data_IF_103210666179
#
_entry.id   IF_103210666179
#
_cell.length_a   1.000
_cell.length_b   1.000
_cell.length_c   1.000
_cell.angle_alpha   90.00
_cell.angle_beta   90.00
_cell.angle_gamma   90.00
#
_symmetry.space_group_name_H-M   'P 1'
#
loop_
_entity.id
_entity.type
_entity.pdbx_description
1 polymer ?
#
# COMPACT_ATOMS: atom_id res chain seq x y z
N UNK A 1 53.39 -69.44 31.45
CA UNK A 1 53.00 -68.49 30.93
C UNK A 1 52.47 -68.55 29.85
N UNK A 2 51.52 -68.77 28.64
CA UNK A 2 51.59 -68.82 27.37
C UNK A 2 50.29 -68.26 27.10
N UNK A 3 50.22 -67.22 26.43
CA UNK A 3 49.25 -65.99 26.08
C UNK A 3 48.80 -66.33 25.48
N UNK A 4 47.30 -67.21 24.76
CA UNK A 4 46.31 -67.53 23.64
C UNK A 4 46.02 -65.91 23.30
N UNK A 5 46.18 -66.30 21.96
CA UNK A 5 46.04 -65.04 20.92
C UNK A 5 44.78 -64.93 20.44
N UNK A 6 43.72 -64.45 20.57
CA UNK A 6 42.27 -64.37 20.06
C UNK A 6 42.35 -63.97 18.40
N UNK A 7 42.18 -64.85 17.49
CA UNK A 7 42.14 -64.33 16.11
C UNK A 7 40.88 -63.82 15.70
N UNK A 8 41.29 -63.17 14.86
CA UNK A 8 40.02 -61.88 14.41
C UNK A 8 38.66 -62.68 13.43
N UNK A 9 39.17 -63.41 13.38
CA UNK A 9 38.24 -64.88 12.65
C UNK A 9 37.59 -65.15 13.39
N UNK A 10 37.41 -65.11 14.91
CA UNK A 10 36.82 -65.83 16.29
C UNK A 10 35.71 -64.60 16.58
N UNK A 11 35.76 -63.23 16.09
CA UNK A 11 34.90 -62.43 16.43
C UNK A 11 33.47 -62.43 15.21
N UNK A 12 33.64 -63.00 13.72
CA UNK A 12 32.84 -62.77 12.82
C UNK A 12 31.54 -64.23 12.47
N UNK A 13 30.60 -63.72 13.75
CA UNK A 13 29.63 -64.95 13.09
C UNK A 13 29.12 -64.27 11.61
N UNK A 14 29.24 -65.11 11.06
CA UNK A 14 28.46 -65.41 9.77
C UNK A 14 26.79 -65.96 9.65
N UNK A 15 26.30 -65.21 10.20
CA UNK A 15 24.67 -65.06 9.71
C UNK A 15 24.75 -64.66 8.64
N UNK A 16 24.35 -65.32 7.37
CA UNK A 16 23.91 -65.07 6.29
C UNK A 16 22.35 -64.25 6.36
N UNK A 17 22.45 -62.91 6.21
CA UNK A 17 21.56 -62.37 5.51
C UNK A 17 21.14 -62.40 4.69
N UNK A 18 20.27 -63.14 4.62
CA UNK A 18 19.12 -62.64 3.85
C UNK A 18 18.10 -61.96 2.96
N UNK A 19 18.53 -61.49 1.86
CA UNK A 19 17.71 -60.48 1.17
C UNK A 19 16.15 -60.77 1.70
N UNK A 20 15.85 -60.22 2.61
CA UNK A 20 13.77 -60.21 2.11
C UNK A 20 13.74 -58.49 1.62
N UNK A 21 13.27 -58.81 0.66
CA UNK A 21 12.68 -57.44 -0.46
C UNK A 21 11.75 -57.07 0.85
N UNK A 22 12.09 -55.96 1.55
CA UNK A 22 10.91 -55.24 2.29
C UNK A 22 10.47 -54.34 1.67
N UNK A 23 9.81 -54.96 0.62
CA UNK A 23 8.76 -53.45 -0.28
C UNK A 23 8.17 -52.14 1.12
N UNK A 24 8.54 -51.28 0.77
CA UNK A 24 8.03 -50.26 2.02
C UNK A 24 6.53 -49.77 1.42
N UNK A 25 5.48 -50.67 1.70
CA UNK A 25 4.36 -50.48 1.35
C UNK A 25 4.06 -48.51 2.02
N UNK A 26 3.86 -47.84 1.12
CA UNK A 26 3.29 -46.52 1.54
C UNK A 26 2.70 -46.26 3.01
N UNK A 27 3.06 -45.72 4.01
CA UNK A 27 2.62 -45.76 5.38
C UNK A 27 1.40 -44.99 5.11
N UNK A 28 -0.01 -45.73 4.76
CA UNK A 28 -1.11 -44.89 5.21
C UNK A 28 -1.87 -44.76 6.23
N UNK A 29 -1.31 -45.70 7.41
CA UNK A 29 -2.24 -46.10 8.69
C UNK A 29 -1.61 -44.63 9.15
N UNK A 30 -0.41 -43.98 8.96
CA UNK A 30 0.16 -42.32 9.95
C UNK A 30 -0.80 -41.45 9.28
N UNK A 31 -0.77 -41.35 8.05
CA UNK A 31 -1.94 -40.11 7.36
C UNK A 31 -3.47 -40.08 8.10
N UNK A 32 -4.19 -41.66 7.84
CA UNK A 32 -5.21 -41.69 8.46
C UNK A 32 -5.59 -41.04 9.66
N UNK A 33 -4.60 -41.58 10.12
CA UNK A 33 -4.76 -41.19 11.90
C UNK A 33 -4.69 -39.39 12.06
N UNK A 34 -3.55 -38.80 12.25
CA UNK A 34 -3.22 -37.23 11.86
C UNK A 34 -4.44 -37.22 10.78
N UNK A 35 -5.35 -37.37 10.12
CA UNK A 35 -6.85 -37.03 9.45
C UNK A 35 -7.46 -36.95 10.05
N UNK A 36 -7.75 -38.09 11.03
CA UNK A 36 -9.01 -38.22 11.82
C UNK A 36 -8.27 -37.71 12.86
N UNK A 37 -7.23 -37.15 13.82
CA UNK A 37 -7.48 -36.25 14.86
C UNK A 37 -7.71 -34.68 14.13
N UNK A 38 -6.95 -34.72 13.22
CA UNK A 38 -6.91 -32.98 12.44
C UNK A 38 -8.87 -32.58 12.73
N UNK A 39 -9.67 -34.38 11.80
CA UNK A 39 -11.35 -34.15 11.62
C UNK A 39 -11.57 -33.31 12.31
N UNK A 40 -11.15 -34.75 14.10
CA UNK A 40 -11.55 -34.49 15.55
C UNK A 40 -11.57 -33.34 16.41
N UNK A 41 -10.33 -32.65 15.75
CA UNK A 41 -9.82 -31.33 16.78
C UNK A 41 -10.59 -30.09 15.82
N UNK A 42 -11.27 -30.40 14.25
CA UNK A 42 -12.08 -29.42 13.57
C UNK A 42 -13.12 -29.17 14.55
N UNK A 43 -14.08 -30.88 14.76
CA UNK A 43 -15.25 -30.93 15.23
C UNK A 43 -15.29 -30.10 16.23
N UNK A 44 -14.25 -31.00 17.59
CA UNK A 44 -14.50 -30.21 18.63
C UNK A 44 -14.14 -28.07 18.61
N UNK A 45 -14.01 -27.77 17.32
CA UNK A 45 -13.62 -26.77 17.18
C UNK A 45 -14.83 -25.44 16.64
N UNK A 46 -15.36 -26.62 15.89
CA UNK A 46 -17.32 -25.97 15.52
C UNK A 46 -17.95 -26.35 16.43
N UNK A 47 -18.07 -27.28 17.85
CA UNK A 47 -18.72 -27.63 18.73
C UNK A 47 -18.91 -26.25 18.96
N UNK A 48 -17.42 -26.03 19.89
CA UNK A 48 -17.23 -24.89 20.80
C UNK A 48 -17.62 -23.31 19.97
N UNK A 49 -17.76 -23.37 18.87
CA UNK A 49 -18.09 -21.92 18.10
C UNK A 49 -19.61 -22.10 17.95
N UNK A 50 -20.31 -23.59 17.67
CA UNK A 50 -21.97 -23.84 17.96
C UNK A 50 -22.18 -23.55 19.11
N UNK A 51 -21.75 -23.63 20.33
CA UNK A 51 -22.35 -23.15 21.75
C UNK A 51 -22.07 -21.98 22.02
N UNK A 52 -20.81 -21.10 21.53
CA UNK A 52 -20.89 -19.95 21.74
C UNK A 52 -21.46 -18.73 20.77
N UNK A 53 -22.20 -19.19 19.80
CA UNK A 53 -22.94 -19.08 18.91
C UNK A 53 -24.61 -18.06 19.45
N UNK A 54 -24.95 -19.37 20.33
CA UNK A 54 -26.32 -19.48 20.86
C UNK A 54 -26.52 -18.87 22.17
N UNK A 55 -25.78 -17.53 23.00
CA UNK A 55 -26.31 -17.32 23.88
C UNK A 55 -27.30 -15.96 23.29
N UNK A 56 -28.06 -15.65 24.35
CA UNK A 56 -29.42 -14.93 24.07
C UNK A 56 -28.55 -13.39 24.43
N UNK A 57 -27.79 -12.68 23.58
CA UNK A 57 -27.16 -11.10 23.51
C UNK A 57 -28.03 -9.95 23.61
N UNK A 58 -28.55 -8.96 24.20
CA UNK A 58 -29.15 -7.79 23.85
C UNK A 58 -29.88 -7.42 22.75
N UNK A 59 -28.85 -7.43 21.72
CA UNK A 59 -29.29 -7.69 20.00
C UNK A 59 -29.31 -8.89 19.21
N UNK A 60 -29.43 -9.82 20.11
CA UNK A 60 -29.48 -11.46 19.19
C UNK A 60 -30.54 -11.97 19.96
N UNK A 61 -32.04 -11.77 20.21
CA UNK A 61 -32.35 -12.76 20.78
C UNK A 61 -33.02 -13.80 20.01
N UNK A 62 -32.96 -15.18 20.24
CA UNK A 62 -33.45 -16.35 19.30
C UNK A 62 -34.50 -17.33 20.32
N UNK A 63 -35.55 -17.27 19.50
CA UNK A 63 -36.95 -18.01 20.13
C UNK A 63 -36.14 -19.67 20.75
N UNK A 64 -36.55 -19.39 21.90
CA UNK A 64 -36.00 -21.39 22.50
C UNK A 64 -37.46 -21.85 22.56
N UNK A 65 -38.40 -21.25 23.12
CA UNK A 65 -39.61 -22.06 23.02
C UNK A 65 -40.30 -22.27 21.77
N UNK A 66 -41.32 -23.81 21.72
CA UNK A 66 -42.07 -23.84 20.43
C UNK A 66 -43.19 -22.81 20.10
N UNK A 67 -43.44 -22.03 21.18
CA UNK A 67 -44.01 -20.66 20.96
C UNK A 67 -43.33 -19.88 20.76
N UNK A 68 -42.67 -19.26 20.54
CA UNK A 68 -41.83 -18.00 20.36
C UNK A 68 -41.01 -18.58 19.07
N UNK A 69 -40.82 -20.00 18.71
CA UNK A 69 -40.75 -19.82 17.36
C UNK A 69 -42.04 -19.93 16.62
N UNK A 70 -42.80 -20.25 16.90
CA UNK A 70 -44.25 -19.93 16.04
C UNK A 70 -44.71 -18.30 15.63
N UNK A 71 -44.14 -17.93 16.87
CA UNK A 71 -44.37 -16.47 17.32
C UNK A 71 -43.92 -15.42 16.15
N UNK A 72 -41.91 -15.86 15.82
CA UNK A 72 -41.32 -15.43 15.34
C UNK A 72 -41.18 -15.57 14.30
N UNK A 73 -41.48 -16.71 13.36
CA UNK A 73 -42.33 -17.26 12.30
C UNK A 73 -43.36 -16.23 11.57
N UNK A 74 -44.36 -15.77 13.06
CA UNK A 74 -45.14 -15.59 12.54
C UNK A 74 -44.98 -13.34 12.03
N UNK A 75 -44.13 -12.59 12.87
CA UNK A 75 -43.71 -11.75 12.78
C UNK A 75 -42.71 -11.55 11.52
N UNK A 76 -41.59 -12.43 11.81
CA UNK A 76 -40.79 -12.23 10.41
C UNK A 76 -41.19 -13.22 9.28
N UNK A 77 -42.67 -13.15 9.37
CA UNK A 77 -43.06 -13.90 7.68
C UNK A 77 -42.95 -12.81 6.81
N UNK A 78 -42.17 -12.86 6.16
CA UNK A 78 -41.65 -12.21 4.49
C UNK A 78 -42.33 -12.30 3.60
N UNK A 79 -43.03 -11.28 2.61
CA UNK A 79 -43.61 -11.52 1.59
C UNK A 79 -43.26 -12.22 0.59
N UNK A 80 -44.11 -12.47 0.03
CA UNK A 80 -43.89 -13.20 -1.22
C UNK A 80 -43.18 -12.79 -1.98
N UNK A 81 -42.86 -11.39 -2.45
CA UNK A 81 -42.38 -10.48 -3.24
C UNK A 81 -41.03 -10.68 -2.65
N UNK A 82 -40.44 -10.32 -1.41
CA UNK A 82 -39.50 -10.38 -0.36
C UNK A 82 -38.41 -11.34 -0.84
N UNK A 83 -39.49 -12.46 -0.83
CA UNK A 83 -38.73 -13.98 -0.94
C UNK A 83 -38.20 -14.15 -2.42
N UNK A 84 -38.99 -13.55 -3.52
CA UNK A 84 -38.69 -13.12 -4.51
C UNK A 84 -37.34 -12.51 -4.86
N UNK A 85 -37.21 -11.38 -4.42
CA UNK A 85 -36.50 -10.40 -4.52
C UNK A 85 -35.23 -10.86 -3.94
N UNK A 86 -35.77 -11.19 -2.64
CA UNK A 86 -34.26 -11.91 -2.34
C UNK A 86 -33.36 -13.48 -2.83
N UNK A 87 -34.31 -13.83 -4.00
CA UNK A 87 -34.20 -15.19 -4.79
C UNK A 87 -33.00 -14.32 -5.74
N UNK A 88 -33.96 -13.20 -6.36
CA UNK A 88 -33.15 -12.48 -7.67
C UNK A 88 -31.64 -11.81 -7.38
N UNK A 89 -31.97 -11.58 -5.85
CA UNK A 89 -30.65 -10.70 -5.62
C UNK A 89 -29.19 -11.69 -5.08
N UNK A 90 -29.68 -12.90 -4.77
CA UNK A 90 -28.97 -14.01 -4.22
C UNK A 90 -28.37 -14.85 -5.98
N UNK A 91 -29.24 -14.51 -6.90
CA UNK A 91 -29.19 -15.49 -8.38
C UNK A 91 -27.87 -14.29 -8.65
N UNK A 92 -27.87 -12.81 -8.90
CA UNK A 92 -27.13 -11.69 -9.48
C UNK A 92 -25.87 -11.72 -8.74
N UNK A 93 -25.92 -11.97 -7.31
CA UNK A 93 -24.61 -12.47 -6.73
C UNK A 93 -24.01 -13.69 -6.97
N UNK A 94 -24.42 -14.48 -7.32
CA UNK A 94 -24.10 -16.08 -7.64
C UNK A 94 -23.69 -15.66 -8.71
N UNK A 95 -24.22 -15.43 -9.76
CA UNK A 95 -23.89 -14.93 -11.19
C UNK A 95 -22.73 -14.18 -11.06
N UNK A 96 -22.35 -12.98 -10.92
CA UNK A 96 -21.33 -12.21 -10.09
C UNK A 96 -20.47 -13.11 -9.92
N UNK A 97 -20.50 -13.64 -8.83
CA UNK A 97 -19.19 -14.46 -8.28
C UNK A 97 -18.83 -15.62 -9.36
N UNK A 98 -19.80 -16.20 -9.45
CA UNK A 98 -19.03 -17.24 -11.23
C UNK A 98 -18.27 -16.20 -12.25
N UNK A 99 -18.82 -15.00 -12.60
CA UNK A 99 -17.23 -13.98 -13.41
C UNK A 99 -16.23 -13.85 -12.52
N UNK A 100 -16.44 -13.65 -11.21
CA UNK A 100 -14.81 -13.21 -10.59
C UNK A 100 -14.37 -14.16 -10.04
N UNK A 101 -14.57 -15.36 -9.97
CA UNK A 101 -13.97 -16.82 -10.05
C UNK A 101 -13.69 -16.98 -11.15
N UNK A 102 -14.35 -17.02 -12.79
CA UNK A 102 -14.18 -17.11 -14.04
C UNK A 102 -12.39 -16.01 -14.06
N UNK A 103 -12.71 -14.98 -14.10
CA UNK A 103 -11.74 -13.82 -14.45
C UNK A 103 -10.41 -14.61 -13.03
N UNK A 104 -10.54 -14.98 -12.20
CA UNK A 104 -9.65 -15.10 -10.71
C UNK A 104 -9.20 -16.54 -11.38
N UNK A 105 -9.46 -17.18 -12.50
CA UNK A 105 -8.65 -18.68 -12.23
C UNK A 105 -7.55 -18.48 -12.65
N UNK A 106 -6.44 -19.11 -12.87
CA UNK A 106 -5.19 -19.50 -13.56
C UNK A 106 -5.64 -20.00 -15.07
N UNK A 107 -6.40 -20.00 -15.34
CA UNK A 107 -6.44 -20.27 -16.82
C UNK A 107 -6.88 -18.78 -17.83
N UNK A 108 -7.91 -18.41 -17.10
CA UNK A 108 -8.53 -17.28 -17.65
C UNK A 108 -7.14 -16.04 -17.53
N UNK A 109 -6.38 -16.06 -16.53
CA UNK A 109 -5.18 -15.21 -16.21
C UNK A 109 -3.88 -15.84 -17.52
N UNK A 110 -3.99 -16.87 -17.98
CA UNK A 110 -3.09 -17.41 -18.82
C UNK A 110 -3.35 -16.98 -20.19
N UNK A 111 -4.86 -16.80 -20.80
CA UNK A 111 -5.05 -16.58 -22.00
C UNK A 111 -5.15 -14.95 -22.05
N UNK A 112 -5.35 -14.51 -21.06
CA UNK A 112 -5.13 -13.08 -21.10
C UNK A 112 -3.91 -12.31 -21.63
N UNK A 113 -2.72 -13.20 -20.77
CA UNK A 113 -1.38 -12.94 -20.86
C UNK A 113 -1.18 -13.37 -22.20
N UNK A 114 -1.52 -14.34 -22.76
CA UNK A 114 -1.25 -14.97 -24.66
C UNK A 114 -1.70 -13.87 -25.49
N UNK A 115 -2.82 -13.13 -25.40
CA UNK A 115 -4.15 -11.96 -25.97
C UNK A 115 -2.88 -10.86 -25.83
N UNK A 116 -2.52 -10.52 -24.53
CA UNK A 116 -1.83 -9.32 -24.81
C UNK A 116 -0.73 -9.54 -25.33
N UNK A 117 0.51 -10.59 -25.53
CA UNK A 117 1.51 -10.92 -26.10
C UNK A 117 0.99 -11.04 -27.33
N UNK A 118 0.09 -11.33 -27.88
CA UNK A 118 -0.59 -11.41 -29.33
C UNK A 118 -0.40 -9.83 -30.15
N UNK A 119 -1.35 -8.78 -29.01
CA UNK A 119 -1.66 -7.28 -29.38
C UNK A 119 -0.08 -6.84 -29.16
N UNK A 120 0.79 -7.42 -28.49
CA UNK A 120 1.88 -6.57 -28.00
C UNK A 120 3.15 -7.06 -29.93
N UNK A 121 2.35 -8.41 -30.26
CA UNK A 121 3.24 -9.26 -31.40
C UNK A 121 2.61 -8.35 -32.63
N UNK A 122 1.59 -8.08 -33.22
CA UNK A 122 0.81 -7.30 -34.18
C UNK A 122 0.98 -5.70 -34.00
N UNK A 123 1.37 -5.11 -32.60
CA UNK A 123 1.70 -3.91 -32.84
C UNK A 123 3.01 -3.37 -33.15
N UNK A 124 3.86 -4.39 -32.91
CA UNK A 124 5.28 -4.35 -33.25
C UNK A 124 5.80 -4.54 -35.04
N UNK A 125 4.66 -5.10 -35.49
CA UNK A 125 4.79 -5.51 -37.04
C UNK A 125 3.68 -4.10 -37.52
N UNK A 126 3.22 -3.57 -37.37
CA UNK A 126 2.62 -2.35 -37.36
C UNK A 126 3.33 -1.26 -36.87
N UNK A 127 4.42 -0.17 -37.83
CA UNK A 127 4.75 1.08 -36.93
C UNK A 127 4.20 1.87 -37.94
N UNK A 128 2.75 2.56 -37.32
CA UNK A 128 2.42 4.18 -37.91
C UNK A 128 3.51 4.98 -36.98
N UNK A 129 3.48 6.31 -37.51
CA UNK A 129 3.93 7.56 -37.60
C UNK A 129 2.86 8.35 -36.97
N UNK A 130 2.78 8.81 -36.05
CA UNK A 130 2.26 10.24 -35.75
C UNK A 130 0.72 10.54 -34.81
N UNK A 131 1.11 11.36 -33.66
CA UNK A 131 0.26 11.98 -33.06
C UNK A 131 -0.82 11.28 -32.62
N UNK A 132 -1.59 11.64 -31.42
CA UNK A 132 -2.80 11.41 -30.65
C UNK A 132 -3.41 12.16 -30.05
N UNK A 133 -4.59 12.43 -30.55
CA UNK A 133 -5.88 13.17 -29.82
C UNK A 133 -6.88 12.24 -29.74
N UNK A 134 -7.28 11.99 -28.65
CA UNK A 134 -8.69 11.66 -27.97
C UNK A 134 -9.52 12.09 -27.56
N UNK A 135 -10.48 12.62 -28.24
CA UNK A 135 -11.91 12.82 -28.20
C UNK A 135 -12.75 11.61 -27.94
N UNK A 136 -13.50 11.17 -26.73
CA UNK A 136 -13.87 10.56 -26.53
C UNK A 136 -15.53 10.86 -26.40
N UNK A 137 -16.49 10.61 -27.13
CA UNK A 137 -17.66 11.46 -26.93
C UNK A 137 -18.69 10.25 -27.25
N UNK A 138 -20.06 9.59 -26.09
CA UNK A 138 -20.30 8.59 -25.96
C UNK A 138 -21.88 9.40 -25.88
N UNK A 139 -22.97 9.24 -26.86
CA UNK A 139 -24.12 9.36 -27.03
C UNK A 139 -24.62 8.22 -26.49
N UNK A 140 -25.73 8.31 -25.23
CA UNK A 140 -26.91 7.88 -24.84
C UNK A 140 -27.81 8.27 -25.11
N UNK A 141 -28.53 7.49 -26.04
CA UNK A 141 -29.96 8.35 -26.52
C UNK A 141 -30.78 6.72 -25.49
N UNK A 142 -31.93 7.85 -24.45
CA UNK A 142 -32.78 6.99 -24.07
C UNK A 142 -34.26 7.96 -22.91
N UNK A 143 -35.21 8.02 -24.25
CA UNK A 143 -36.56 7.66 -23.37
C UNK A 143 -37.54 8.90 -23.09
N UNK A 144 -38.16 9.20 -23.05
CA UNK A 144 -39.44 10.43 -22.81
C UNK A 144 -40.23 9.56 -21.83
N UNK A 145 -40.47 10.15 -20.37
CA UNK A 145 -41.66 10.01 -20.13
C UNK A 145 -42.36 11.33 -19.37
N UNK A 146 -43.54 12.24 -19.63
CA UNK A 146 -44.75 12.33 -18.71
C UNK A 146 -44.14 13.89 -18.25
N UNK A 147 -44.89 14.75 -18.33
CA UNK A 147 -44.56 15.93 -17.60
C UNK A 147 -45.91 15.86 -16.86
N UNK A 148 -45.50 16.25 -15.18
CA UNK A 148 -46.43 16.24 -14.37
C UNK A 148 -46.36 17.93 -13.93
N UNK A 149 -47.36 19.02 -14.12
CA UNK A 149 -46.95 20.35 -13.80
C UNK A 149 -47.21 20.86 -12.13
N UNK A 150 -46.02 21.71 -12.00
CA UNK A 150 -46.38 22.83 -11.14
C UNK A 150 -46.00 22.18 -9.40
N UNK A 151 -45.18 21.77 -9.10
CA UNK A 151 -44.43 22.37 -7.65
C UNK A 151 -42.96 22.21 -7.63
N UNK A 152 -42.07 23.59 -6.82
CA UNK A 152 -40.66 23.19 -6.72
C UNK A 152 -40.37 22.85 -5.80
N UNK A 153 -40.21 21.68 -6.32
CA UNK A 153 -39.77 20.60 -5.04
C UNK A 153 -38.01 20.47 -5.59
N UNK A 154 -37.49 20.69 -4.84
CA UNK A 154 -35.58 20.08 -5.31
C UNK A 154 -35.41 19.37 -5.02
N UNK A 155 -36.05 18.91 -6.36
CA UNK A 155 -35.59 17.19 -6.27
C UNK A 155 -33.95 17.08 -6.85
N UNK A 156 -33.12 15.81 -5.57
CA UNK A 156 -32.32 15.63 -5.74
C UNK A 156 -32.32 14.64 -6.63
N UNK A 157 -32.65 13.89 -7.57
CA UNK A 157 -32.71 13.70 -9.12
C UNK A 157 -30.90 13.62 -9.09
N UNK A 158 -30.20 12.37 -9.24
CA UNK A 158 -28.76 12.57 -9.45
C UNK A 158 -28.11 12.56 -10.81
N UNK A 159 -28.00 13.63 -10.88
CA UNK A 159 -27.44 14.39 -12.57
C UNK A 159 -27.16 15.63 -12.36
N UNK A 160 -27.11 16.25 -10.72
CA UNK A 160 -26.78 17.73 -11.09
C UNK A 160 -25.21 17.56 -12.03
N UNK A 161 -24.58 17.87 -13.05
CA UNK A 161 -23.53 17.76 -13.84
C UNK A 161 -22.73 18.81 -12.85
N UNK A 162 -21.46 17.75 -12.43
CA UNK A 162 -20.39 18.34 -11.39
C UNK A 162 -19.89 19.61 -11.56
N UNK A 163 -20.40 20.13 -12.93
CA UNK A 163 -19.51 21.69 -13.23
C UNK A 163 -20.98 22.82 -12.67
N UNK A 164 -21.84 22.54 -12.47
CA UNK A 164 -22.94 23.37 -11.76
C UNK A 164 -22.62 23.00 -10.41
N UNK A 165 -22.65 22.04 -9.96
CA UNK A 165 -22.08 21.93 -8.70
C UNK A 165 -20.70 23.08 -8.39
N UNK A 166 -19.99 22.96 -9.13
CA UNK A 166 -18.75 23.49 -9.06
C UNK A 166 -19.07 25.40 -8.92
N UNK A 167 -20.09 25.66 -10.31
CA UNK A 167 -20.41 26.90 -10.55
C UNK A 167 -20.84 27.50 -9.16
N UNK A 168 -22.25 26.78 -8.85
CA UNK A 168 -22.73 26.93 -7.58
C UNK A 168 -22.29 27.44 -6.88
N UNK A 169 -20.86 26.40 -6.32
CA UNK A 169 -20.06 26.58 -5.18
C UNK A 169 -18.80 27.98 -5.33
N UNK A 170 -18.83 27.88 -6.16
CA UNK A 170 -17.89 29.39 -6.54
C UNK A 170 -19.04 30.57 -6.55
N UNK A 171 -20.04 30.73 -6.74
CA UNK A 171 -20.50 31.62 -6.76
C UNK A 171 -21.07 31.95 -5.33
N UNK A 172 -21.48 30.92 -4.42
CA UNK A 172 -21.81 30.74 -3.22
C UNK A 172 -20.25 31.04 -1.90
N UNK A 173 -19.39 31.07 -2.88
CA UNK A 173 -18.00 31.18 -1.77
C UNK A 173 -16.96 32.53 -2.40
N UNK A 174 -17.88 33.41 -3.47
CA UNK A 174 -17.33 34.47 -4.30
C UNK A 174 -16.57 35.47 -3.57
N UNK A 175 -17.74 35.93 -2.27
CA UNK A 175 -17.63 36.98 -1.67
C UNK A 175 -16.23 36.39 -0.90
N UNK A 176 -16.51 35.56 -0.10
CA UNK A 176 -15.50 35.27 0.90
C UNK A 176 -14.00 34.99 0.34
N UNK A 177 -14.21 34.32 -1.42
CA UNK A 177 -12.75 34.08 -1.70
C UNK A 177 -11.72 35.12 -1.78
N UNK A 178 -12.61 36.24 -2.25
CA UNK A 178 -11.63 37.29 -2.81
C UNK A 178 -11.18 38.02 -1.62
N UNK A 179 -11.69 37.47 0.10
CA UNK A 179 -10.89 37.73 0.88
C UNK A 179 -9.87 37.19 1.47
N UNK A 180 -10.50 36.22 1.79
CA UNK A 180 -9.34 34.87 1.68
C UNK A 180 -8.31 34.85 0.62
N UNK A 181 -8.21 34.96 -0.45
CA UNK A 181 -7.26 35.12 -1.40
C UNK A 181 -6.23 36.64 -1.12
N UNK A 182 -6.99 37.82 -0.76
CA UNK A 182 -6.41 38.59 0.00
C UNK A 182 -5.16 38.36 1.08
N UNK A 183 -5.70 37.74 2.43
CA UNK A 183 -5.10 37.44 3.28
C UNK A 183 -4.06 36.44 3.12
N UNK A 184 -3.99 35.61 2.24
CA UNK A 184 -3.33 34.77 1.42
C UNK A 184 -2.30 34.87 1.12
N UNK A 185 -2.29 36.13 -0.10
CA UNK A 185 -1.02 37.02 -0.81
C UNK A 185 -0.64 37.61 0.49
N UNK A 186 -0.92 38.52 1.22
CA UNK A 186 -0.51 39.01 2.24
C UNK A 186 0.38 38.30 3.24
N UNK A 187 -0.57 37.02 3.69
CA UNK A 187 0.81 35.78 4.50
C UNK A 187 2.00 35.43 3.81
N UNK A 188 1.31 35.03 2.72
CA UNK A 188 2.53 34.72 1.35
C UNK A 188 3.55 35.98 1.38
N UNK A 189 3.17 37.37 1.29
CA UNK A 189 4.51 38.27 0.98
C UNK A 189 5.43 38.14 2.34
N UNK A 190 4.15 38.56 3.81
CA UNK A 190 4.98 38.64 5.20
C UNK A 190 5.94 37.77 5.32
N UNK A 191 5.84 36.21 5.05
CA UNK A 191 6.65 34.77 5.03
C UNK A 191 7.78 35.18 4.22
N UNK A 192 7.48 35.89 2.93
CA UNK A 192 8.85 35.34 1.52
C UNK A 192 9.42 36.69 2.15
N UNK A 193 9.20 37.80 3.07
CA UNK A 193 9.90 38.78 3.17
C UNK A 193 10.77 38.50 4.45
N UNK A 194 10.19 37.51 5.44
CA UNK A 194 10.94 37.23 6.58
C UNK A 194 11.89 35.87 6.40
N UNK A 195 11.92 35.42 5.24
CA UNK A 195 12.53 34.46 4.87
C UNK A 195 14.06 35.13 3.90
N UNK A 196 13.71 35.95 3.44
CA UNK A 196 14.72 36.60 2.27
C UNK A 196 15.98 36.92 3.17
N UNK A 197 17.37 36.87 2.09
CA UNK A 197 18.11 37.05 2.84
C UNK A 197 18.05 38.24 3.03
N UNK A 198 18.52 38.64 4.40
CA UNK A 198 18.97 40.05 4.99
C UNK A 198 20.21 40.67 4.72
N UNK A 199 21.20 41.55 4.23
CA UNK A 199 22.46 41.94 4.64
C UNK A 199 21.79 43.66 5.08
N UNK A 200 22.22 43.40 6.65
CA UNK A 200 22.73 44.35 7.10
C UNK A 200 23.74 44.87 7.59
N UNK A 201 24.27 46.27 7.23
CA UNK A 201 25.26 47.26 7.30
C UNK A 201 25.27 48.02 9.06
N UNK A 202 26.09 47.22 9.64
CA UNK A 202 26.45 47.79 11.17
C UNK A 202 27.62 48.89 10.68
N UNK A 203 27.26 50.25 11.38
CA UNK A 203 28.71 50.88 11.18
C UNK A 203 28.65 50.96 12.08
N UNK A 204 30.54 51.47 12.63
CA UNK A 204 30.98 50.60 13.97
C UNK A 204 31.05 52.05 14.37
N UNK A 205 30.50 52.58 16.10
CA UNK A 205 30.77 53.60 15.95
C UNK A 205 32.26 53.86 16.43
N UNK A 206 33.17 55.59 15.66
CA UNK A 206 34.35 55.60 15.70
C UNK A 206 34.61 57.20 16.07
N UNK A 207 35.18 57.63 16.43
CA UNK A 207 35.76 59.57 16.81
C UNK A 207 34.91 60.21 16.27
N UNK A 208 34.62 59.83 14.18
CA UNK A 208 33.43 60.64 13.86
C UNK A 208 31.94 60.54 14.16
N UNK A 209 31.49 59.95 15.02
CA UNK A 209 30.22 59.80 15.42
C UNK A 209 29.94 60.85 16.87
N UNK A 210 31.13 61.44 17.58
CA UNK A 210 30.71 62.55 18.49
C UNK A 210 30.66 63.93 17.78
N UNK A 211 30.18 64.09 16.57
CA UNK A 211 30.15 65.52 16.14
C UNK A 211 28.95 65.93 16.10
N UNK A 212 27.84 65.06 16.85
CA UNK A 212 26.30 65.59 16.74
C UNK A 212 25.95 65.22 16.02
N UNK A 213 24.35 65.20 16.00
CA UNK A 213 23.36 64.97 15.35
C UNK A 213 23.23 65.76 13.91
N UNK A 214 23.30 65.36 12.77
CA UNK A 214 23.55 66.48 11.37
C UNK A 214 24.38 65.88 10.39
N UNK A 215 25.89 65.19 10.94
CA UNK A 215 26.55 64.73 9.87
C UNK A 215 26.75 63.57 9.16
N UNK A 216 26.60 63.82 8.21
CA UNK A 216 26.55 62.20 7.35
C UNK A 216 28.14 61.51 7.66
N UNK A 217 27.66 60.11 8.36
CA UNK A 217 28.85 59.48 8.20
C UNK A 217 29.64 58.91 7.71
N UNK A 218 30.58 58.99 6.69
CA UNK A 218 31.32 58.48 5.98
C UNK A 218 31.35 57.25 5.80
N UNK A 219 30.97 55.53 5.20
CA UNK A 219 30.90 54.66 5.19
C UNK A 219 32.50 54.47 4.62
N UNK A 220 33.03 53.41 5.13
CA UNK A 220 34.25 52.65 4.49
C UNK A 220 34.68 51.68 4.83
N UNK A 221 35.17 50.66 4.28
CA UNK A 221 35.61 49.10 4.65
C UNK A 221 35.87 48.48 5.71
N UNK A 222 36.71 49.36 6.64
CA UNK A 222 36.85 49.74 7.84
C UNK A 222 36.11 49.92 8.53
N UNK A 223 34.92 50.25 8.57
CA UNK A 223 33.85 51.56 9.56
C UNK A 223 32.85 50.61 9.36
N UNK A 224 32.66 49.64 8.44
CA UNK A 224 31.03 49.00 8.17
C UNK A 224 31.41 47.68 8.13
N UNK A 225 30.50 46.54 9.09
CA UNK A 225 30.30 45.36 9.56
C UNK A 225 29.25 44.94 8.71
N UNK A 226 29.71 44.37 8.13
CA UNK A 226 28.29 43.48 6.87
C UNK A 226 27.71 42.42 7.70
N UNK A 227 26.61 42.19 8.33
CA UNK A 227 25.97 40.87 8.42
C UNK A 227 25.43 40.19 7.67
N UNK A 228 25.62 39.49 7.15
CA UNK A 228 24.88 38.34 6.18
C UNK A 228 23.98 37.78 7.09
N UNK A 229 22.42 37.70 6.77
CA UNK A 229 21.73 36.92 7.49
C UNK A 229 21.63 35.76 6.39
N UNK A 230 21.72 34.42 6.59
CA UNK A 230 21.33 33.22 5.58
C UNK A 230 19.76 33.34 5.65
N UNK A 231 19.19 33.41 4.30
CA UNK A 231 17.84 32.93 3.38
C UNK A 231 17.97 32.56 2.08
N UNK A 232 16.74 32.19 2.01
CA UNK A 232 16.23 31.95 0.56
C UNK A 232 15.82 33.08 -0.01
N UNK A 233 16.24 33.10 -1.44
CA UNK A 233 15.95 34.05 -2.24
C UNK A 233 14.91 33.97 -2.61
N UNK A 234 14.13 34.34 -3.47
CA UNK A 234 12.21 34.49 -3.57
C UNK A 234 12.33 33.18 -4.90
N UNK A 235 13.29 33.53 -5.97
CA UNK A 235 13.39 32.70 -7.22
C UNK A 235 13.84 31.23 -7.08
N UNK A 236 14.38 31.16 -5.83
CA UNK A 236 14.80 30.22 -5.54
C UNK A 236 13.92 28.81 -4.40
N UNK A 237 12.71 29.80 -4.10
CA UNK A 237 12.11 28.58 -2.93
C UNK A 237 11.17 27.86 -3.94
N UNK A 238 10.79 26.80 -3.27
CA UNK A 238 10.42 26.05 -3.89
C UNK A 238 8.71 25.92 -4.18
N UNK A 239 8.18 26.93 -3.71
CA UNK A 239 6.19 27.49 -4.06
C UNK A 239 6.66 28.89 -4.90
N UNK A 240 7.65 29.13 -5.23
CA UNK A 240 7.76 30.15 -6.24
C UNK A 240 7.03 30.56 -7.55
N UNK A 241 6.36 29.03 -8.09
CA UNK A 241 5.86 29.05 -9.66
C UNK A 241 4.51 28.41 -8.67
N UNK A 242 4.44 28.62 -8.08
CA UNK A 242 2.99 27.86 -7.03
C UNK A 242 2.30 28.88 -6.62
N UNK A 243 1.01 29.67 -6.72
CA UNK A 243 0.21 30.89 -6.55
C UNK A 243 -0.97 30.60 -5.25
N UNK A 244 -1.40 29.24 -4.97
CA UNK A 244 -1.84 28.87 -4.18
C UNK A 244 -1.30 28.28 -2.77
N UNK A 245 -0.20 28.10 -3.22
CA UNK A 245 0.87 27.79 -1.86
C UNK A 245 2.14 28.19 -1.20
N UNK A 246 2.09 28.21 0.29
CA UNK A 246 2.67 28.62 0.78
C UNK A 246 3.38 27.29 1.46
N UNK A 247 5.19 27.70 0.98
CA UNK A 247 6.17 26.35 1.79
C UNK A 247 6.81 26.90 2.88
N UNK A 248 6.46 26.11 4.00
CA UNK A 248 7.81 26.98 4.92
C UNK A 248 8.94 25.80 4.63
N UNK A 249 10.03 27.03 4.07
CA UNK A 249 11.74 26.23 4.08
C UNK A 249 12.36 26.63 5.43
N UNK A 250 12.05 26.79 6.15
CA UNK A 250 12.54 27.60 7.84
C UNK A 250 12.57 26.26 8.73
N UNK A 251 11.95 25.47 8.51
CA UNK A 251 11.39 23.93 9.19
C UNK A 251 12.62 23.33 9.75
N UNK A 252 12.74 23.20 10.98
CA UNK A 252 13.75 22.16 11.64
C UNK A 252 14.28 20.70 10.66
N UNK A 253 15.65 21.24 10.54
CA UNK A 253 15.88 20.05 9.47
C UNK A 253 15.90 18.74 10.61
N UNK A 254 15.77 17.37 10.06
CA UNK A 254 15.50 16.44 10.54
C UNK A 254 16.72 16.12 11.14
N UNK A 255 17.19 15.54 11.97
CA UNK A 255 18.34 14.95 12.94
C UNK A 255 19.21 14.54 11.69
N UNK A 256 20.76 14.96 11.73
CA UNK A 256 21.83 14.53 10.86
C UNK A 256 22.23 13.03 11.06
N UNK A 257 21.53 12.52 12.42
CA UNK A 257 21.37 11.15 13.03
C UNK A 257 20.72 10.08 11.82
N UNK A 258 19.84 10.59 11.17
CA UNK A 258 18.62 10.08 10.52
C UNK A 258 18.89 10.01 8.82
N UNK A 259 20.07 10.65 8.56
CA UNK A 259 20.42 11.04 7.16
C UNK A 259 21.37 9.99 6.58
N UNK A 260 21.37 9.16 5.71
CA UNK A 260 22.41 8.67 5.27
C UNK A 260 23.19 9.06 4.14
N UNK A 261 24.23 8.86 4.06
CA UNK A 261 25.02 8.91 3.08
C UNK A 261 25.11 7.59 2.19
N UNK A 262 24.89 8.09 0.58
CA UNK A 262 24.48 6.71 -0.34
C UNK A 262 26.11 5.97 -0.13
N UNK A 263 25.09 4.32 0.25
CA UNK A 263 27.09 3.46 0.08
C UNK A 263 27.65 3.62 -0.92
N UNK A 264 29.04 2.86 -0.86
CA UNK A 264 29.91 2.60 -2.10
C UNK A 264 29.14 1.54 -3.17
N UNK A 265 29.31 1.98 -4.29
CA UNK A 265 29.08 1.14 -5.49
C UNK A 265 27.12 1.08 -5.35
N UNK A 266 26.56 2.08 -5.20
CA UNK A 266 25.42 2.61 -5.78
C UNK A 266 25.17 3.96 -5.86
N UNK A 267 24.35 4.38 -6.81
CA UNK A 267 23.70 5.84 -7.33
C UNK A 267 22.74 6.37 -6.21
N UNK A 268 22.65 7.43 -6.00
CA UNK A 268 21.30 8.02 -5.36
C UNK A 268 20.11 7.44 -5.50
N UNK A 269 19.81 7.05 -6.75
CA UNK A 269 18.40 6.59 -7.05
C UNK A 269 18.07 5.22 -6.95
N UNK A 270 19.01 4.39 -7.33
CA UNK A 270 18.90 2.93 -7.45
C UNK A 270 18.77 2.85 -5.30
N UNK A 271 19.96 3.65 -4.21
CA UNK A 271 19.51 3.22 -2.84
C UNK A 271 18.58 3.39 -2.85
N UNK A 272 17.58 4.80 -3.04
CA UNK A 272 16.40 5.25 -2.75
C UNK A 272 15.49 4.23 -3.37
N UNK A 273 15.31 3.75 -4.63
CA UNK A 273 14.53 2.39 -4.46
C UNK A 273 14.64 1.23 -3.73
N UNK A 274 15.70 1.01 -3.33
CA UNK A 274 16.17 -0.09 -2.22
C UNK A 274 15.43 0.28 -1.17
N UNK A 275 15.69 1.44 -0.62
CA UNK A 275 14.78 2.02 0.78
C UNK A 275 13.12 2.24 0.23
N UNK A 276 12.90 2.36 -0.32
CA UNK A 276 11.44 2.50 -0.69
C UNK A 276 10.56 0.96 -0.56
N UNK A 277 11.53 -0.17 -0.73
CA UNK A 277 10.74 -1.35 -0.64
C UNK A 277 10.84 -1.99 1.24
N UNK A 278 9.59 -2.07 1.43
CA UNK A 278 9.70 -2.74 2.80
C UNK A 278 9.95 -3.82 3.05
N UNK A 279 10.92 -4.54 3.80
CA UNK A 279 11.78 -5.98 4.01
C UNK A 279 10.59 -6.11 5.21
N UNK A 280 9.55 -5.85 6.20
CA UNK A 280 9.07 -6.33 7.22
C UNK A 280 8.04 -7.61 6.28
N UNK A 281 7.41 -8.25 7.74
CA UNK A 281 6.40 -9.65 7.68
C UNK A 281 5.18 -8.68 7.23
N UNK A 282 4.88 -7.94 7.92
CA UNK A 282 3.46 -6.63 7.51
C UNK A 282 3.35 -6.69 6.52
N UNK A 283 3.71 -5.45 5.95
CA UNK A 283 3.79 -5.25 4.29
C UNK A 283 4.03 -6.22 3.33
N UNK A 284 4.68 -7.58 3.29
CA UNK A 284 5.08 -8.54 2.32
C UNK A 284 4.51 -9.69 3.21
N UNK A 285 4.23 -10.68 1.50
CA UNK A 285 3.31 -12.07 1.91
C UNK A 285 4.60 -12.86 2.55
N UNK A 286 4.50 -13.64 3.25
CA UNK A 286 5.31 -14.56 3.89
C UNK A 286 6.21 -15.13 2.74
N UNK A 287 5.70 -15.78 1.89
CA UNK A 287 6.75 -16.20 0.67
C UNK A 287 7.80 -15.10 0.16
N UNK A 288 7.23 -14.04 -0.16
CA UNK A 288 8.11 -12.89 -0.54
C UNK A 288 9.24 -12.53 0.38
N UNK A 289 8.67 -12.19 1.92
CA UNK A 289 9.71 -12.30 3.00
C UNK A 289 10.40 -13.33 3.59
N UNK A 290 10.09 -14.53 3.21
CA UNK A 290 11.18 -15.43 3.10
C UNK A 290 12.45 -15.75 1.73
N UNK A 291 12.11 -15.26 0.64
CA UNK A 291 12.76 -14.95 -0.39
C UNK A 291 13.35 -14.13 0.13
N UNK A 292 13.84 -12.56 0.19
CA UNK A 292 13.81 -11.66 0.88
C UNK A 292 15.02 -11.94 1.51
N UNK A 293 14.57 -12.29 2.70
CA UNK A 293 15.59 -12.37 4.12
C UNK A 293 17.09 -13.56 3.67
N UNK A 294 16.36 -14.92 2.82
CA UNK A 294 17.51 -15.79 2.47
C UNK A 294 18.99 -15.47 2.00
N UNK A 295 19.85 -15.64 3.24
CA UNK A 295 21.14 -15.29 2.94
C UNK A 295 21.87 -15.47 1.85
N UNK A 296 23.05 -14.88 1.15
CA UNK A 296 23.18 -15.32 -0.04
C UNK A 296 24.31 -16.75 0.09
N UNK A 297 24.45 -17.00 1.34
CA UNK A 297 25.35 -18.12 1.61
C UNK A 297 25.02 -18.90 2.65
N UNK A 298 24.68 -19.99 2.60
CA UNK A 298 23.86 -21.15 3.78
C UNK A 298 24.86 -22.02 4.28
N UNK A 299 25.96 -22.44 5.09
CA UNK A 299 26.83 -23.80 5.29
C UNK A 299 25.83 -24.64 6.43
N UNK A 300 26.07 -25.84 5.83
CA UNK A 300 25.26 -26.73 7.17
C UNK A 300 26.31 -27.06 8.39
N UNK A 301 26.13 -26.74 9.35
CA UNK A 301 26.91 -26.78 11.17
C UNK A 301 26.92 -28.24 10.60
N UNK A 302 28.30 -28.76 11.35
CA UNK A 302 29.11 -30.24 11.88
C UNK A 302 29.07 -30.72 10.32
N UNK A 303 29.31 -30.21 9.71
CA UNK A 303 30.31 -30.87 7.92
C UNK A 303 31.08 -30.05 7.78
N UNK A 304 32.54 -30.60 7.12
CA UNK A 304 33.68 -29.89 6.61
C UNK A 304 33.19 -29.40 5.51
N UNK A 305 33.59 -27.77 5.38
CA UNK A 305 33.24 -27.67 3.66
C UNK A 305 34.60 -27.78 2.53
N UNK A 306 34.18 -28.79 2.07
CA UNK A 306 35.27 -29.17 1.16
C UNK A 306 35.81 -28.34 0.01
N UNK A 307 36.85 -28.20 -0.28
CA UNK A 307 37.49 -26.87 -1.31
C UNK A 307 36.67 -27.58 -2.33
N UNK A 308 36.17 -26.59 -3.68
CA UNK A 308 35.76 -27.01 -5.18
C UNK A 308 36.54 -27.36 -6.09
N UNK A 309 36.26 -28.90 -6.26
CA UNK A 309 37.09 -29.60 -7.47
C UNK A 309 36.56 -29.12 -8.63
N UNK A 310 37.74 -28.90 -9.30
CA UNK A 310 37.07 -28.37 -10.73
C UNK A 310 37.51 -29.77 -11.50
N UNK A 311 36.24 -30.04 -12.66
CA UNK A 311 36.66 -30.90 -13.47
C UNK A 311 37.42 -30.88 -14.94
N UNK A 312 38.69 -31.41 -14.65
CA UNK A 312 39.67 -30.58 -15.49
C UNK A 312 39.42 -31.92 -16.61
N UNK A 313 39.08 -31.60 -17.96
CA UNK A 313 38.72 -32.41 -19.32
C UNK A 313 39.86 -33.47 -19.57
#
# INVERSE_FOLDING_TARGET
MSRDKIKITDLIDNQTITEHDYEIKPNSYFKDKTRNEIEEFIAMKRDKEFETIRENNFYNVFPKTNLEKKLDAILNKKSLSEIRDRKNFQHQYNSKMQKVKRIKSKTYRRFKREAKKTEQEQIVTKKPDITINYDIQEEDQGMEELEIENAPIFEFSGQIEEKENNEIVKLAFESEMNENQKDFIEEKEKIINDEAPVTSETILPGWGGWAGPGLKITKNKHNVIKENKDGVKNTNRKDFESSHVIINETKEKLDDKFKCKVPFGYTKEEYLEKLNRPISKECNTNRIFNKIIKPKTKTRKGTIIEPQKFITE
#
